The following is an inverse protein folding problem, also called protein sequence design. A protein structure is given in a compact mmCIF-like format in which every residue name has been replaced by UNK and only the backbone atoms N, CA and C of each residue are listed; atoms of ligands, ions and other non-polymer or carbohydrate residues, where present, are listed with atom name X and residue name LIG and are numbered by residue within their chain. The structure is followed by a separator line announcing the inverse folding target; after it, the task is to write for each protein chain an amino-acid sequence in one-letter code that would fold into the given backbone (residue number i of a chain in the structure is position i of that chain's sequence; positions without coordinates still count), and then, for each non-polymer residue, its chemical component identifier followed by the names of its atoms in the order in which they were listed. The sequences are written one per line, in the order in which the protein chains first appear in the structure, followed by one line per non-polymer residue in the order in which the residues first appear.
data_IF_917113005480
#
_entry.id   IF_917113005480
#
_cell.length_a   1.000
_cell.length_b   1.000
_cell.length_c   1.000
_cell.angle_alpha   90.00
_cell.angle_beta   90.00
_cell.angle_gamma   90.00
#
_symmetry.space_group_name_H-M   'P 1'
#
loop_
_entity.id
_entity.type
_entity.pdbx_description
1 polymer ?
#
# COMPACT_ATOMS: atom_id res chain seq x y z
N UNK A 1 14.58 8.63 4.40
CA UNK A 1 13.34 8.43 4.33
C UNK A 1 14.08 7.19 3.02
N UNK A 2 13.49 5.90 3.17
CA UNK A 2 13.75 4.99 2.08
C UNK A 2 13.04 5.12 0.81
N UNK A 3 13.72 5.45 -0.34
CA UNK A 3 13.23 5.11 -1.64
C UNK A 3 12.13 4.66 -1.83
N UNK A 4 10.80 4.09 -2.20
CA UNK A 4 9.44 3.62 -2.69
C UNK A 4 10.21 2.46 -3.48
N UNK A 5 11.20 2.66 -4.18
CA UNK A 5 11.55 1.95 -5.36
C UNK A 5 12.89 0.47 -4.97
N UNK A 6 13.20 0.80 -3.67
CA UNK A 6 14.01 -0.04 -2.36
C UNK A 6 13.16 -0.97 -2.05
N UNK A 7 12.09 -0.77 -1.45
CA UNK A 7 11.06 -1.62 -0.71
C UNK A 7 10.76 -3.02 -2.03
N UNK A 8 10.87 -2.59 -3.24
CA UNK A 8 9.83 -3.74 -4.37
C UNK A 8 11.56 -4.89 -4.58
N UNK A 9 12.81 -4.70 -3.79
CA UNK A 9 13.80 -5.14 -4.13
C UNK A 9 14.18 -6.10 -3.54
N UNK A 10 13.00 -6.25 -1.98
CA UNK A 10 13.71 -6.85 -0.22
C UNK A 10 13.82 -7.89 -0.92
N UNK A 11 13.01 -8.34 -1.33
CA UNK A 11 13.22 -10.37 -1.52
C UNK A 11 14.23 -11.00 -2.57
N UNK A 12 14.56 -10.25 -3.45
CA UNK A 12 15.52 -10.36 -4.37
C UNK A 12 17.15 -10.72 -4.31
N UNK A 13 16.87 -10.48 -3.46
CA UNK A 13 18.84 -10.14 -2.76
C UNK A 13 18.48 -11.43 -1.43
N UNK A 14 17.45 -11.71 -0.98
CA UNK A 14 17.22 -12.66 0.12
C UNK A 14 16.95 -14.14 -0.82
N UNK A 15 17.63 -14.79 -1.20
CA UNK A 15 17.82 -16.13 -2.29
C UNK A 15 18.42 -16.94 -1.12
N UNK A 16 17.38 -17.63 -0.65
CA UNK A 16 18.00 -19.24 0.43
C UNK A 16 17.09 -20.54 0.05
N UNK A 17 17.84 -21.65 -0.10
CA UNK A 17 16.87 -23.29 0.05
C UNK A 17 15.84 -23.55 0.56
N UNK A 18 15.34 -22.57 1.33
CA UNK A 18 14.22 -22.54 2.55
C UNK A 18 13.00 -21.46 1.99
N UNK A 19 13.48 -20.32 1.34
CA UNK A 19 12.91 -19.47 0.92
C UNK A 19 11.88 -19.56 -0.24
N UNK A 20 12.77 -20.50 -1.43
CA UNK A 20 12.18 -20.41 -2.60
C UNK A 20 12.21 -19.55 -3.09
N UNK A 21 11.04 -18.89 -4.60
CA UNK A 21 11.10 -17.88 -5.21
C UNK A 21 10.14 -17.14 -4.55
N UNK A 22 10.38 -15.64 -4.17
CA UNK A 22 9.97 -14.68 -3.27
C UNK A 22 10.22 -13.48 -4.21
N UNK A 23 8.71 -12.68 -4.60
CA UNK A 23 9.00 -11.51 -5.37
C UNK A 23 7.83 -10.24 -4.32
N UNK A 24 8.23 -9.33 -4.91
CA UNK A 24 7.30 -8.11 -4.72
C UNK A 24 6.44 -8.00 -5.84
N UNK A 25 4.96 -7.78 -5.84
CA UNK A 25 4.22 -7.83 -6.56
C UNK A 25 3.92 -6.44 -6.79
N UNK A 26 2.97 -5.76 -6.32
CA UNK A 26 2.11 -4.20 -5.82
C UNK A 26 2.68 -3.81 -4.62
N UNK A 27 3.23 -2.70 -4.55
CA UNK A 27 3.49 -2.24 -3.31
C UNK A 27 2.37 -0.52 -3.58
N UNK A 28 1.60 -0.47 -2.48
CA UNK A 28 0.79 0.74 -2.47
C UNK A 28 1.47 1.66 -0.71
N UNK A 29 1.30 2.99 -1.20
CA UNK A 29 2.06 3.61 -0.21
C UNK A 29 0.56 5.00 -0.16
N UNK A 30 0.34 4.47 1.50
CA UNK A 30 -0.42 5.85 1.75
C UNK A 30 0.70 6.89 2.21
N UNK A 31 0.48 7.94 1.89
CA UNK A 31 0.96 9.82 1.89
C UNK A 31 -0.25 10.62 2.42
N UNK A 32 0.18 10.59 3.57
CA UNK A 32 -0.69 12.05 4.23
C UNK A 32 -0.41 13.23 3.48
N UNK A 33 -1.12 14.32 3.16
CA UNK A 33 -1.18 15.05 2.71
C UNK A 33 -1.94 16.38 3.16
N UNK A 34 -2.47 16.07 4.53
CA UNK A 34 -3.10 16.99 4.85
C UNK A 34 -4.33 17.66 4.29
N UNK A 35 -5.65 18.48 4.99
CA UNK A 35 -6.81 18.88 4.60
C UNK A 35 -7.24 20.14 4.56
N UNK A 36 -6.07 21.22 5.35
CA UNK A 36 -6.07 21.71 6.07
C UNK A 36 -5.77 23.39 5.08
N UNK A 37 -6.32 24.02 5.04
CA UNK A 37 -6.32 26.11 4.13
C UNK A 37 -4.92 26.00 4.29
N UNK A 38 -4.72 26.35 5.60
CA UNK A 38 -3.51 26.86 5.78
C UNK A 38 -1.95 26.21 5.38
N UNK A 39 -1.17 26.71 4.50
CA UNK A 39 -0.02 25.67 4.12
C UNK A 39 0.96 25.02 5.39
N UNK A 40 1.06 25.85 6.19
CA UNK A 40 2.05 25.57 7.39
C UNK A 40 0.79 24.51 8.26
N UNK A 41 0.20 24.95 8.38
CA UNK A 41 -0.91 23.79 9.51
C UNK A 41 -1.11 22.85 8.81
N UNK A 42 -1.49 22.46 7.26
CA UNK A 42 -1.33 21.53 6.52
C UNK A 42 -0.31 20.69 6.54
N UNK A 43 1.20 20.94 6.27
CA UNK A 43 2.20 20.54 6.48
C UNK A 43 2.54 19.71 8.15
N UNK A 44 1.69 20.26 9.11
CA UNK A 44 2.19 19.47 10.74
C UNK A 44 1.42 19.03 10.72
N UNK A 45 0.24 18.79 10.07
CA UNK A 45 -1.02 17.74 10.31
C UNK A 45 -0.88 16.57 9.06
N UNK A 46 0.19 16.35 8.08
CA UNK A 46 0.26 15.51 7.39
C UNK A 46 1.55 15.15 8.02
N UNK A 47 2.17 15.73 8.84
CA UNK A 47 3.45 15.06 9.86
C UNK A 47 2.88 14.08 10.71
N UNK A 48 1.53 14.80 11.54
CA UNK A 48 0.57 13.74 12.64
C UNK A 48 0.02 12.67 12.24
N UNK A 49 -0.26 12.81 10.99
CA UNK A 49 -1.05 11.52 10.42
C UNK A 49 -2.35 12.29 10.07
N UNK A 50 -3.12 12.67 9.02
CA UNK A 50 -4.19 12.15 8.64
C UNK A 50 -5.55 11.62 9.18
N UNK A 51 -5.32 10.29 8.96
CA UNK A 51 -6.30 9.39 9.22
C UNK A 51 -5.16 7.53 9.94
N UNK A 52 -6.53 7.31 11.33
CA UNK A 52 -6.09 6.08 11.32
C UNK A 52 -5.29 5.11 11.14
N UNK A 53 -3.96 4.52 11.07
CA UNK A 53 -2.91 3.30 9.96
C UNK A 53 -4.35 2.04 9.91
N UNK A 54 -5.34 1.66 10.71
CA UNK A 54 -5.80 0.60 10.78
C UNK A 54 -7.31 1.01 9.46
N UNK A 55 -7.37 2.17 9.84
CA UNK A 55 -8.43 2.43 8.70
C UNK A 55 -8.14 2.49 7.28
N UNK A 56 -6.32 2.78 7.26
CA UNK A 56 -6.05 2.49 5.64
C UNK A 56 -5.43 1.06 5.03
N UNK A 57 -5.35 0.46 6.31
CA UNK A 57 -4.84 -0.60 6.00
C UNK A 57 -6.25 -2.00 6.23
N UNK A 58 -7.40 -1.58 6.57
CA UNK A 58 -8.36 -2.44 7.10
C UNK A 58 -8.37 -3.51 5.57
N UNK A 59 -8.14 -4.43 5.44
CA UNK A 59 -8.66 -5.20 3.99
C UNK A 59 -10.07 -5.22 3.63
N UNK A 60 -10.38 -4.82 1.92
CA UNK A 60 -11.85 -5.15 2.05
C UNK A 60 -12.11 -3.67 2.09
N UNK A 61 -12.00 -2.76 2.48
CA UNK A 61 -12.25 -0.72 2.44
C UNK A 61 -11.16 -0.12 1.03
N UNK A 62 -10.10 -0.26 0.84
CA UNK A 62 -9.35 0.64 0.08
C UNK A 62 -8.36 -0.24 -1.09
N UNK A 63 -8.03 -1.27 0.02
CA UNK A 63 -7.47 -2.60 -1.40
C UNK A 63 -8.08 -3.77 -0.66
N UNK A 64 -8.45 -4.28 -1.48
CA UNK A 64 -9.30 -5.30 -1.66
C UNK A 64 -8.90 -6.90 -2.23
N UNK A 65 -8.47 -7.96 -2.18
CA UNK A 65 -7.90 -9.25 -2.15
C UNK A 65 -8.62 -10.13 -2.51
N UNK A 66 -9.37 -10.73 -3.28
CA UNK A 66 -10.13 -11.40 -3.70
C UNK A 66 -9.33 -13.06 -4.51
N UNK A 67 -10.18 -13.96 -3.99
CA UNK A 67 -9.57 -15.54 -5.09
C UNK A 67 -9.82 -15.92 -5.94
N UNK A 68 -9.73 -15.79 -7.07
CA UNK A 68 -10.39 -16.54 -8.45
C UNK A 68 -10.34 -18.49 -8.05
N UNK A 69 -10.17 -18.88 -7.25
CA UNK A 69 -9.80 -20.06 -7.17
C UNK A 69 -9.51 -20.38 -5.93
N UNK A 70 -10.75 -21.60 -5.17
CA UNK A 70 -10.33 -22.09 -4.20
C UNK A 70 -8.51 -22.05 -3.57
N UNK A 71 -7.60 -22.78 -4.20
CA UNK A 71 -6.37 -23.07 -3.77
C UNK A 71 -5.86 -22.01 -5.11
N UNK A 72 -5.33 -21.19 -4.76
CA UNK A 72 -4.45 -20.34 -5.62
C UNK A 72 -2.65 -20.64 -5.31
N UNK A 73 -2.47 -20.65 -6.63
CA UNK A 73 -0.96 -21.00 -6.33
C UNK A 73 -0.17 -20.15 -7.64
N UNK A 74 -0.82 -19.04 -8.11
CA UNK A 74 0.01 -17.92 -8.47
C UNK A 74 -0.64 -16.16 -8.48
N UNK A 75 -0.16 -15.50 -8.25
CA UNK A 75 -0.28 -13.96 -7.94
C UNK A 75 -1.72 -13.86 -9.33
N UNK A 76 -1.74 -14.35 -10.51
CA UNK A 76 -2.83 -14.12 -11.40
C UNK A 76 -4.07 -14.91 -10.91
N UNK A 77 -4.24 -15.71 -9.79
CA UNK A 77 -5.01 -16.51 -9.11
C UNK A 77 -6.27 -15.29 -8.26
N UNK A 78 -5.41 -14.12 -7.72
CA UNK A 78 -5.57 -13.25 -6.65
C UNK A 78 -6.18 -12.11 -7.70
N UNK A 79 -7.44 -11.16 -7.71
CA UNK A 79 -7.96 -10.02 -8.06
C UNK A 79 -7.82 -8.89 -7.18
N UNK A 80 -6.86 -8.00 -7.31
CA UNK A 80 -6.10 -6.97 -6.45
C UNK A 80 -7.40 -5.66 -6.92
N UNK A 81 -7.84 -5.32 -5.91
CA UNK A 81 -8.71 -4.18 -6.47
C UNK A 81 -8.87 -2.83 -5.61
N UNK A 82 -8.39 -1.68 -6.21
CA UNK A 82 -8.49 -0.46 -5.28
C UNK A 82 -9.20 0.90 -5.24
N UNK A 83 -10.19 0.61 -4.20
CA UNK A 83 -11.31 1.46 -4.31
C UNK A 83 -11.07 2.87 -3.76
N UNK A 84 -10.36 3.89 -4.85
CA UNK A 84 -10.17 5.34 -4.11
C UNK A 84 -11.30 6.77 -3.94
N UNK A 85 -12.36 5.69 -3.82
CA UNK A 85 -13.73 6.84 -3.12
C UNK A 85 -13.67 6.31 -1.69
N UNK A 86 -12.99 5.32 -1.46
CA UNK A 86 -12.96 5.05 0.29
C UNK A 86 -12.14 6.00 0.86
N UNK A 87 -11.33 6.25 0.13
CA UNK A 87 -9.61 7.36 0.39
C UNK A 87 -9.74 8.56 1.16
N UNK A 88 -9.61 8.62 2.52
CA UNK A 88 -10.06 9.80 3.46
C UNK A 88 -9.55 11.20 2.58
N UNK A 89 -10.40 11.76 2.89
CA UNK A 89 -9.46 13.32 2.18
C UNK A 89 -8.31 13.40 3.62
N UNK A 90 -6.97 13.84 2.78
CA UNK A 90 -5.68 14.57 3.03
C UNK A 90 -4.85 12.89 2.96
N UNK A 91 -5.03 12.06 2.06
CA UNK A 91 -4.35 10.79 2.05
C UNK A 91 -4.11 10.78 0.49
N UNK A 92 -3.21 10.24 -0.07
CA UNK A 92 -3.05 10.43 -1.40
C UNK A 92 -2.68 8.93 -1.75
N UNK A 93 -3.16 7.89 -2.47
CA UNK A 93 -2.18 6.63 -2.48
C UNK A 93 -1.46 6.38 -4.06
N UNK A 94 -0.20 6.13 -3.78
CA UNK A 94 1.04 5.81 -4.89
C UNK A 94 0.94 4.52 -4.67
N UNK A 95 0.64 3.99 -6.30
CA UNK A 95 1.15 2.31 -6.85
C UNK A 95 2.19 2.43 -7.13
N UNK A 96 2.69 1.11 -6.98
CA UNK A 96 4.04 0.73 -7.53
C UNK A 96 4.14 -0.34 -7.40
N UNK A 97 4.86 -1.40 -9.21
CA UNK A 97 4.79 -2.26 -9.39
C UNK A 97 6.39 -2.87 -9.28
#
# INVERSE_FOLDING_TARGET
MMSPGLMGRCAEHDRSASKGMMSCRELYVFKHIGTDSDPQQRERQAMLGCDPAPKLLDGGKIISVAKKREVPRRFSDYDVTVDKTQLPNGVELSEYV
#
